data_IF_334971919688
#
_entry.id   IF_334971919688
#
_cell.length_a   1.000
_cell.length_b   1.000
_cell.length_c   1.000
_cell.angle_alpha   90.00
_cell.angle_beta   90.00
_cell.angle_gamma   90.00
#
_symmetry.space_group_name_H-M   'P 1'
#
loop_
_entity.id
_entity.type
_entity.pdbx_description
1 polymer ?
#
# COMPACT_ATOMS: atom_id res chain seq x y z
N UNK A 1 29.81 0.89 27.33
CA UNK A 1 28.79 0.07 27.03
C UNK A 1 27.33 0.66 27.15
N UNK A 2 27.06 1.96 27.92
CA UNK A 2 25.87 3.05 28.15
C UNK A 2 25.33 3.50 26.76
N UNK A 3 26.66 3.86 25.78
CA UNK A 3 26.56 4.60 24.53
C UNK A 3 25.67 3.36 23.45
N UNK A 4 26.23 2.38 23.44
CA UNK A 4 25.80 1.01 22.47
C UNK A 4 24.76 0.66 22.46
N UNK A 5 23.68 1.00 24.34
CA UNK A 5 22.11 0.63 24.23
C UNK A 5 21.44 1.65 24.34
N UNK A 6 21.73 3.38 24.50
CA UNK A 6 21.56 4.20 23.11
C UNK A 6 21.52 4.33 22.33
N UNK A 7 22.75 3.67 21.28
CA UNK A 7 22.53 3.33 19.69
C UNK A 7 21.49 2.24 19.11
N UNK A 8 21.86 1.32 20.10
CA UNK A 8 20.38 0.46 20.02
C UNK A 8 19.22 0.42 20.05
N UNK A 9 19.08 1.39 20.95
CA UNK A 9 17.63 1.68 21.53
C UNK A 9 17.34 2.80 20.69
N UNK A 10 18.13 3.73 19.83
CA UNK A 10 17.61 4.68 18.76
C UNK A 10 17.49 3.77 17.60
N UNK A 11 17.87 2.90 17.30
CA UNK A 11 17.88 1.70 15.89
C UNK A 11 16.80 1.22 15.92
N UNK A 12 16.59 0.47 17.49
CA UNK A 12 14.98 0.02 17.43
C UNK A 12 14.06 0.86 17.58
N UNK A 13 13.99 2.11 18.18
CA UNK A 13 12.81 3.09 18.11
C UNK A 13 12.96 3.54 16.45
N UNK A 14 13.74 3.71 15.39
CA UNK A 14 14.06 4.18 14.50
C UNK A 14 12.98 2.87 13.64
N UNK A 15 13.37 1.49 13.44
CA UNK A 15 12.74 0.61 13.43
C UNK A 15 11.54 -0.22 13.90
N UNK A 16 10.98 0.63 14.74
CA UNK A 16 9.67 0.89 15.08
C UNK A 16 8.53 2.04 14.84
N UNK A 17 9.10 3.13 14.35
CA UNK A 17 9.07 4.24 13.45
C UNK A 17 9.00 3.96 11.86
N UNK A 18 9.94 2.85 11.39
CA UNK A 18 9.51 2.33 9.74
C UNK A 18 8.46 1.07 9.58
N UNK A 19 8.67 0.05 11.16
CA UNK A 19 7.28 -0.67 11.04
C UNK A 19 6.36 0.26 11.23
N UNK A 20 5.78 1.47 12.26
CA UNK A 20 5.10 2.16 12.52
C UNK A 20 4.77 3.36 11.58
N UNK A 21 5.47 3.60 10.38
CA UNK A 21 5.30 4.10 9.08
C UNK A 21 5.19 3.46 8.04
N UNK A 22 4.99 1.88 7.71
CA UNK A 22 4.48 0.67 7.29
C UNK A 22 3.13 0.73 7.63
N UNK A 23 3.00 0.63 9.15
CA UNK A 23 1.46 0.66 9.87
C UNK A 23 0.18 1.67 9.13
N UNK A 24 0.89 3.05 9.36
CA UNK A 24 0.54 3.97 9.06
C UNK A 24 0.09 4.69 7.57
N UNK A 25 1.19 3.81 6.82
CA UNK A 25 0.87 3.92 5.26
C UNK A 25 0.09 2.81 4.87
N UNK A 26 -0.49 1.98 5.80
CA UNK A 26 -1.21 0.47 5.75
C UNK A 26 -2.22 1.01 6.32
N UNK A 27 -2.44 1.91 7.15
CA UNK A 27 -3.79 2.60 7.59
C UNK A 27 -3.65 3.74 6.47
N UNK A 28 -2.77 4.90 6.32
CA UNK A 28 -3.47 5.51 5.67
C UNK A 28 -3.89 5.42 3.88
N UNK A 29 -3.71 4.12 3.33
CA UNK A 29 -3.75 3.53 1.74
C UNK A 29 -5.00 2.68 2.02
N UNK A 30 -5.42 2.23 3.18
CA UNK A 30 -5.96 1.32 3.59
C UNK A 30 -7.40 2.39 3.77
N UNK A 31 -7.23 3.72 4.35
CA UNK A 31 -8.44 3.67 4.33
C UNK A 31 -8.83 4.90 3.04
N UNK A 32 -7.70 5.36 2.58
CA UNK A 32 -7.97 5.99 0.82
C UNK A 32 -8.72 4.68 -0.23
N UNK A 33 -8.10 3.16 0.15
CA UNK A 33 -8.71 2.18 -0.95
C UNK A 33 -10.47 1.89 -0.29
N UNK A 34 -10.47 1.77 0.98
CA UNK A 34 -11.82 1.77 1.45
C UNK A 34 -12.56 2.52 1.30
N UNK A 35 -12.47 4.17 1.23
CA UNK A 35 -12.95 5.02 1.01
C UNK A 35 -13.50 5.54 -0.21
N UNK A 36 -12.60 4.82 -1.40
CA UNK A 36 -13.06 4.92 -2.70
C UNK A 36 -13.58 3.78 -3.42
N UNK A 37 -13.89 2.53 -2.87
CA UNK A 37 -14.23 0.81 -2.96
C UNK A 37 -15.33 1.61 -2.23
N UNK A 38 -15.86 2.14 -1.01
CA UNK A 38 -16.93 2.31 -0.12
C UNK A 38 -17.79 3.26 -1.38
N UNK A 39 -17.14 4.55 -1.79
CA UNK A 39 -18.17 5.04 -2.49
C UNK A 39 -18.63 4.74 -4.26
N UNK A 40 -17.50 3.58 -4.70
CA UNK A 40 -17.73 3.08 -5.95
C UNK A 40 -19.43 2.23 -5.13
N UNK A 41 -19.30 1.42 -3.92
CA UNK A 41 -20.40 0.67 -3.66
C UNK A 41 -21.67 1.43 -3.09
N UNK A 42 -21.74 2.12 -2.32
CA UNK A 42 -22.55 3.01 -1.66
C UNK A 42 -23.06 4.14 -2.43
N UNK A 43 -22.11 4.95 -3.09
CA UNK A 43 -22.51 6.28 -3.60
C UNK A 43 -22.80 5.95 -5.23
N UNK A 44 -22.38 5.24 -6.09
CA UNK A 44 -23.02 4.71 -7.60
C UNK A 44 -23.68 4.01 -7.50
N UNK A 45 -24.92 3.95 -8.07
CA UNK A 45 -25.96 3.34 -8.60
C UNK A 45 -25.71 2.27 -9.37
N UNK A 46 -24.76 1.39 -9.31
CA UNK A 46 -24.24 0.22 -10.28
C UNK A 46 -25.32 -0.82 -10.30
N UNK A 47 -25.56 -1.06 -12.21
CA UNK A 47 -26.61 -2.08 -12.30
C UNK A 47 -26.05 -3.54 -12.13
N UNK A 48 -26.85 -4.44 -12.04
CA UNK A 48 -26.71 -5.43 -11.32
C UNK A 48 -25.32 -6.51 -13.05
N UNK A 49 -25.16 -5.75 -13.93
CA UNK A 49 -24.22 -6.33 -14.50
C UNK A 49 -22.85 -5.72 -14.53
N UNK A 50 -22.60 -4.73 -14.29
CA UNK A 50 -21.68 -3.84 -13.44
C UNK A 50 -21.35 -4.22 -11.87
N UNK A 51 -21.97 -4.67 -11.10
CA UNK A 51 -21.54 -5.46 -9.77
C UNK A 51 -21.34 -6.47 -9.97
N UNK A 52 -21.98 -7.74 -10.55
CA UNK A 52 -20.76 -8.85 -10.67
C UNK A 52 -19.52 -9.30 -11.60
N UNK A 53 -19.81 -8.18 -12.29
CA UNK A 53 -17.64 -7.83 -12.81
C UNK A 53 -17.07 -6.96 -11.86
N UNK A 54 -17.58 -6.09 -11.06
CA UNK A 54 -17.04 -5.37 -10.04
C UNK A 54 -16.21 -6.79 -8.77
N UNK A 55 -17.16 -7.41 -8.38
CA UNK A 55 -16.88 -8.62 -7.39
C UNK A 55 -16.10 -9.45 -8.24
N UNK A 56 -16.04 -9.25 -9.63
CA UNK A 56 -14.89 -10.69 -10.04
C UNK A 56 -13.50 -9.98 -10.35
N UNK A 57 -13.62 -8.45 -10.57
CA UNK A 57 -12.64 -7.71 -10.47
C UNK A 57 -11.83 -8.04 -9.24
N UNK A 58 -12.78 -7.72 -7.81
CA UNK A 58 -12.19 -7.29 -6.71
C UNK A 58 -11.51 -8.73 -6.13
N UNK A 59 -12.15 -9.15 -6.48
CA UNK A 59 -11.87 -11.14 -6.05
C UNK A 59 -10.26 -11.66 -6.98
N UNK A 60 -10.51 -11.18 -8.15
CA UNK A 60 -9.06 -10.57 -8.86
C UNK A 60 -7.86 -10.43 -8.17
N UNK A 61 -8.32 -8.54 -7.95
CA UNK A 61 -7.29 -7.54 -7.43
C UNK A 61 -6.67 -8.24 -5.91
N UNK A 62 -7.75 -8.91 -4.58
CA UNK A 62 -7.43 -9.48 -3.51
C UNK A 62 -6.63 -10.11 -3.69
N UNK A 63 -6.49 -11.21 -4.63
CA UNK A 63 -5.54 -12.47 -4.96
C UNK A 63 -4.08 -11.98 -4.71
N UNK A 64 -4.01 -10.72 -6.16
CA UNK A 64 -2.85 -9.99 -6.48
C UNK A 64 -1.99 -9.26 -5.37
N UNK A 65 -2.75 -8.47 -4.29
CA UNK A 65 -2.49 -7.28 -3.59
C UNK A 65 -2.17 -8.42 -2.20
N UNK A 66 -2.71 -9.49 -1.96
CA UNK A 66 -2.14 -10.70 -0.82
C UNK A 66 -0.50 -11.27 -1.27
N UNK A 67 -0.72 -11.74 -2.95
CA UNK A 67 0.63 -12.17 -3.79
C UNK A 67 1.40 -11.07 -3.27
N UNK A 68 1.25 -9.88 -3.48
CA UNK A 68 2.35 -8.40 -3.23
C UNK A 68 2.78 -7.73 -2.20
N UNK A 69 1.64 -7.82 -1.32
CA UNK A 69 2.12 -7.83 0.40
C UNK A 69 2.36 -9.36 0.97
N UNK A 70 2.78 -10.57 0.56
CA UNK A 70 3.79 -11.13 0.91
C UNK A 70 4.94 -11.19 0.33
N UNK A 71 5.33 -10.78 -0.61
CA UNK A 71 6.46 -10.32 -1.45
C UNK A 71 7.20 -9.09 -0.99
N UNK A 72 6.86 -8.09 -0.25
CA UNK A 72 7.24 -7.02 0.36
C UNK A 72 7.46 -7.26 2.56
N UNK A 73 6.49 -8.17 2.30
CA UNK A 73 6.49 -8.82 3.99
C UNK A 73 8.06 -9.93 4.29
N UNK A 74 8.73 -10.70 3.00
CA UNK A 74 9.67 -11.02 2.61
C UNK A 74 10.68 -9.88 2.40
N UNK A 75 10.68 -9.46 1.70
CA UNK A 75 11.97 -7.79 1.42
C UNK A 75 12.13 -7.29 2.92
N UNK A 76 11.17 -7.49 3.66
CA UNK A 76 11.26 -7.29 5.15
C UNK A 76 12.23 -7.75 6.32
N UNK A 77 11.88 -9.03 5.84
CA UNK A 77 12.22 -10.28 6.69
C UNK A 77 14.02 -10.85 6.05
N UNK A 78 14.31 -10.06 4.97
CA UNK A 78 15.70 -10.02 4.21
C UNK A 78 16.71 -8.85 4.52
N UNK A 79 15.59 -7.60 5.11
CA UNK A 79 16.63 -6.74 5.67
C UNK A 79 16.50 -6.80 6.87
N UNK A 80 16.05 -7.43 7.70
CA UNK A 80 16.05 -7.93 9.25
C UNK A 80 17.65 -8.67 9.10
N UNK A 81 17.70 -9.54 7.98
CA UNK A 81 18.25 -10.55 7.92
C UNK A 81 20.16 -9.60 7.51
N UNK A 82 20.15 -8.60 6.96
CA UNK A 82 21.09 -8.16 6.21
C UNK A 82 21.72 -7.29 7.48
N UNK A 83 20.97 -6.67 8.14
CA UNK A 83 21.19 -6.07 9.50
C UNK A 83 21.76 -6.43 10.66
N UNK A 84 21.11 -7.66 10.51
CA UNK A 84 22.04 -9.07 11.96
C UNK A 84 22.89 -9.19 10.96
N UNK A 85 23.66 -8.98 9.97
CA UNK A 85 24.80 -9.84 9.59
C UNK A 85 25.75 -8.95 9.18
N UNK A 86 25.26 -7.32 9.38
CA UNK A 86 26.60 -6.71 9.12
C UNK A 86 26.49 -5.77 10.29
N UNK A 87 25.67 -5.24 10.98
CA UNK A 87 25.13 -4.27 12.07
C UNK A 87 25.93 -2.63 11.54
N UNK A 88 26.01 -2.71 10.74
CA UNK A 88 26.60 -1.18 9.59
C UNK A 88 25.63 -1.07 8.33
N UNK A 89 25.51 0.02 7.98
CA UNK A 89 25.12 0.45 6.50
C UNK A 89 26.07 -0.32 5.28
N UNK A 90 25.79 -1.25 5.45
CA UNK A 90 26.91 -2.26 4.43
C UNK A 90 26.38 -2.53 3.17
N UNK A 91 26.70 -3.19 1.81
CA UNK A 91 26.07 -2.97 0.80
C UNK A 91 25.05 -4.21 0.65
N UNK A 92 24.73 -4.98 1.71
CA UNK A 92 23.72 -5.81 1.79
C UNK A 92 22.74 -5.41 2.52
N UNK A 93 22.70 -4.13 3.51
CA UNK A 93 21.77 -3.21 3.95
C UNK A 93 21.36 -2.52 2.76
N UNK A 94 22.04 -1.90 2.28
CA UNK A 94 21.78 -1.28 0.80
C UNK A 94 20.84 -1.73 -0.09
N UNK A 95 21.08 -2.75 -0.57
CA UNK A 95 20.36 -3.76 -1.39
C UNK A 95 18.96 -4.81 -1.04
N UNK A 96 19.26 -4.49 0.11
CA UNK A 96 17.86 -5.19 0.82
C UNK A 96 16.67 -4.22 1.08
N UNK A 97 17.52 -2.80 0.93
CA UNK A 97 16.53 -1.37 1.25
C UNK A 97 15.74 -1.54 0.22
N UNK A 98 16.65 -0.92 -1.27
CA UNK A 98 16.45 -1.21 -2.71
C UNK A 98 14.94 -2.15 -3.02
N UNK A 99 15.63 -3.07 -2.71
CA UNK A 99 14.40 -4.73 -2.34
C UNK A 99 13.04 -4.58 -1.92
N UNK A 100 12.87 -3.66 -0.76
CA UNK A 100 11.85 -2.98 -0.23
C UNK A 100 11.07 -2.02 -0.67
N UNK A 101 11.69 -1.27 -1.02
CA UNK A 101 11.10 0.49 -2.03
C UNK A 101 10.62 -0.58 -3.32
N UNK A 102 11.21 -1.31 -4.16
CA UNK A 102 10.77 -1.95 -5.49
C UNK A 102 9.74 -2.77 -4.70
N UNK A 103 9.27 -3.72 -3.96
CA UNK A 103 8.11 -4.24 -3.93
C UNK A 103 6.83 -3.50 -3.26
N UNK A 104 7.28 -2.67 -2.49
CA UNK A 104 5.91 -1.51 -2.21
C UNK A 104 6.06 -0.71 -3.40
N UNK A 105 6.77 -0.68 -4.48
CA UNK A 105 6.09 -0.06 -5.26
C UNK A 105 5.43 -0.50 -6.32
N UNK A 106 5.87 -2.21 -6.13
CA UNK A 106 4.72 -2.85 -7.42
C UNK A 106 3.46 -3.30 -6.87
N UNK A 107 3.44 -3.01 -5.00
CA UNK A 107 1.76 -2.92 -4.68
C UNK A 107 1.33 -1.64 -4.99
N UNK A 108 1.69 0.05 -4.75
CA UNK A 108 1.04 0.64 -5.39
C UNK A 108 0.86 1.22 -6.72
N UNK A 109 1.62 0.27 -7.59
CA UNK A 109 1.76 0.33 -9.12
C UNK A 109 -0.12 -0.24 -9.25
N UNK A 110 -0.37 -1.61 -8.81
CA UNK A 110 -1.25 -2.75 -8.80
C UNK A 110 -2.49 -2.00 -8.27
N UNK A 111 -2.08 -1.08 -7.24
CA UNK A 111 -3.45 -0.57 -6.82
C UNK A 111 -3.96 0.71 -7.91
N UNK A 112 -3.17 1.39 -8.08
CA UNK A 112 -3.41 2.49 -9.38
C UNK A 112 -4.48 1.81 -10.38
N UNK A 113 -3.57 0.61 -10.92
CA UNK A 113 -4.27 -0.21 -11.99
C UNK A 113 -5.54 -0.66 -11.46
N UNK A 114 -6.03 -1.42 -10.44
CA UNK A 114 -7.08 -1.52 -10.46
C UNK A 114 -8.11 -0.23 -10.12
N UNK A 115 -7.75 1.05 -9.92
CA UNK A 115 -8.88 1.61 -10.09
C UNK A 115 -9.24 2.44 -11.29
N UNK A 116 -7.93 2.07 -12.13
CA UNK A 116 -8.18 2.02 -13.59
C UNK A 116 -9.44 1.16 -14.14
N UNK A 117 -9.10 0.15 -13.40
CA UNK A 117 -9.94 -1.23 -13.82
C UNK A 117 -11.24 -1.16 -13.55
N UNK A 118 -11.04 -0.55 -12.63
CA UNK A 118 -12.87 -0.28 -11.45
C UNK A 118 -13.90 0.95 -12.86
N UNK A 119 -12.82 1.82 -13.04
CA UNK A 119 -13.26 3.18 -13.61
C UNK A 119 -14.05 2.31 -15.19
N UNK A 120 -13.38 1.03 -16.00
CA UNK A 120 -13.70 1.11 -17.05
C UNK A 120 -14.75 0.74 -16.48
N UNK A 121 -15.57 -0.52 -16.10
CA UNK A 121 -16.91 -1.06 -15.52
C UNK A 121 -18.17 0.39 -15.46
N UNK A 122 -17.61 1.36 -15.26
CA UNK A 122 -18.96 2.28 -15.11
C UNK A 122 -19.00 2.94 -16.60
N UNK A 123 -20.71 3.49 -16.21
CA UNK A 123 -21.04 5.03 -17.82
C UNK A 123 -20.53 6.01 -17.59
N UNK A 124 -20.14 6.10 -19.00
CA UNK A 124 -19.63 7.75 -19.07
C UNK A 124 -19.91 8.84 -17.60
N UNK A 125 -21.52 8.58 -16.78
CA UNK A 125 -21.88 9.95 -15.94
C UNK A 125 -21.04 8.90 -14.82
N UNK A 126 -21.28 7.99 -14.13
CA UNK A 126 -20.48 7.29 -13.67
C UNK A 126 -19.03 7.38 -13.35
N UNK A 127 -18.46 7.25 -14.75
CA UNK A 127 -17.00 7.89 -14.75
C UNK A 127 -16.48 9.30 -13.98
N UNK A 128 -17.26 10.27 -14.82
CA UNK A 128 -17.03 11.23 -14.00
C UNK A 128 -17.35 11.46 -12.42
N UNK A 129 -18.00 10.95 -11.62
CA UNK A 129 -17.88 11.19 -10.51
C UNK A 129 -17.48 10.58 -9.72
N UNK A 130 -16.82 9.16 -10.54
CA UNK A 130 -15.57 8.45 -9.96
C UNK A 130 -14.16 9.11 -9.85
N UNK A 131 -13.82 9.93 -10.95
CA UNK A 131 -12.72 10.48 -11.38
C UNK A 131 -12.38 11.84 -10.37
N UNK A 132 -13.66 12.53 -9.83
CA UNK A 132 -13.90 13.56 -9.08
C UNK A 132 -13.64 12.70 -8.04
N UNK A 133 -14.05 11.75 -7.25
CA UNK A 133 -13.69 11.06 -5.95
C UNK A 133 -12.61 10.53 -5.99
N UNK A 134 -11.80 10.34 -6.55
CA UNK A 134 -10.00 9.78 -7.19
C UNK A 134 -9.74 11.39 -7.09
N UNK A 135 -9.64 12.17 -7.90
CA UNK A 135 -8.67 13.47 -7.08
C UNK A 135 -9.23 13.82 -6.06
N UNK A 136 -10.19 13.98 -5.29
CA UNK A 136 -10.11 14.38 -4.07
C UNK A 136 -9.62 13.26 -2.97
N UNK A 137 -9.44 12.22 -2.97
CA UNK A 137 -8.82 11.15 -2.28
C UNK A 137 -7.65 11.18 -2.76
N UNK A 138 -6.82 11.57 -3.60
CA UNK A 138 -5.46 12.25 -3.70
C UNK A 138 -4.77 13.24 -3.69
N UNK A 139 -5.72 14.62 -3.36
CA UNK A 139 -5.77 15.99 -2.92
C UNK A 139 -5.88 16.14 -1.65
N UNK A 140 -7.03 15.41 -1.30
CA UNK A 140 -7.19 16.10 0.60
C UNK A 140 -6.20 15.66 1.44
N UNK A 141 -5.35 16.34 2.15
CA UNK A 141 -4.38 16.26 3.34
C UNK A 141 -4.74 15.13 4.13
N UNK A 142 -4.23 14.09 4.53
CA UNK A 142 -4.77 13.97 5.73
C UNK A 142 -4.70 14.67 7.11
N UNK A 143 -5.46 14.66 7.84
CA UNK A 143 -6.16 15.34 9.01
C UNK A 143 -4.96 15.78 9.58
N UNK A 144 -4.52 16.91 9.97
CA UNK A 144 -3.46 17.15 10.79
C UNK A 144 -3.96 16.75 12.44
#
# INVERSE_FOLDING_TARGET
MKKLHIALAVLLAALAGCLGALAADRWANHDADTGLHAFVHDELTLTNEQKQRLETLEARFAVERARLEASARAANAQLAQAMEAEHEYGPRVGAAIDEVHARMGDLQKATVRHVFDMREILDPDQQRRFDQQVSKALTDSPRS
#
